data_IF_008008688651
#
_entry.id   IF_008008688651
#
_cell.length_a   1.000
_cell.length_b   1.000
_cell.length_c   1.000
_cell.angle_alpha   90.00
_cell.angle_beta   90.00
_cell.angle_gamma   90.00
#
_symmetry.space_group_name_H-M   'P 1'
#
loop_
_entity.id
_entity.type
_entity.pdbx_description
1 polymer ?
#
# COMPACT_ATOMS: atom_id res chain seq x y z
N UNK A 1 -2.00 -8.18 -16.23
CA UNK A 1 -1.22 -8.72 -16.31
C UNK A 1 0.26 -8.16 -14.71
N UNK A 2 0.61 -7.92 -13.64
CA UNK A 2 1.36 -7.26 -13.41
C UNK A 2 2.33 -7.79 -12.83
N UNK A 3 3.79 -7.99 -12.77
CA UNK A 3 4.80 -8.69 -12.07
C UNK A 3 4.44 -9.30 -10.35
N UNK A 4 4.58 -10.39 -10.03
CA UNK A 4 4.21 -10.76 -9.12
C UNK A 4 4.88 -9.85 -7.87
N UNK A 5 6.48 -10.15 -7.80
CA UNK A 5 7.14 -8.68 -6.65
C UNK A 5 7.00 -7.76 -7.15
N UNK A 6 6.18 -7.09 -8.04
CA UNK A 6 5.80 -5.73 -7.94
C UNK A 6 4.37 -5.97 -7.11
N UNK A 7 3.58 -6.37 -7.46
CA UNK A 7 2.07 -6.92 -6.59
C UNK A 7 2.43 -7.27 -5.36
N UNK A 8 3.39 -8.10 -5.21
CA UNK A 8 3.39 -7.97 -3.39
C UNK A 8 4.10 -6.79 -2.51
N UNK A 9 5.36 -6.40 -3.36
CA UNK A 9 6.10 -4.84 -2.78
C UNK A 9 5.09 -4.08 -2.55
N UNK A 10 3.77 -3.64 -3.60
CA UNK A 10 2.92 -2.50 -3.49
C UNK A 10 2.19 -2.99 -2.26
N UNK A 11 1.65 -4.23 -2.18
CA UNK A 11 1.18 -4.36 -0.92
C UNK A 11 1.44 -4.54 0.79
N UNK A 12 2.93 -4.30 0.23
CA UNK A 12 3.37 -3.80 1.72
C UNK A 12 4.10 -5.38 2.27
N UNK A 13 4.07 -6.59 1.26
CA UNK A 13 4.55 -7.94 1.61
C UNK A 13 6.10 -8.23 2.08
N UNK A 14 7.28 -6.59 1.58
CA UNK A 14 8.39 -6.80 1.46
C UNK A 14 8.96 -5.87 0.07
N UNK A 15 10.09 -5.42 0.96
CA UNK A 15 11.32 -4.83 -0.04
C UNK A 15 11.24 -6.12 -1.36
N UNK A 16 11.45 -5.82 -3.15
CA UNK A 16 12.05 -6.74 -4.22
C UNK A 16 13.28 -7.75 -3.90
N UNK A 17 13.83 -7.42 -3.01
CA UNK A 17 15.06 -8.23 -2.36
C UNK A 17 14.62 -9.16 -1.33
N UNK A 18 13.66 -8.80 -0.86
CA UNK A 18 13.39 -9.77 0.46
C UNK A 18 12.17 -10.61 -0.47
N UNK A 19 11.25 -10.04 -0.59
CA UNK A 19 10.29 -11.28 -2.34
C UNK A 19 11.24 -11.96 -2.62
N UNK A 20 12.85 -11.63 -3.68
CA UNK A 20 13.41 -12.53 -3.94
C UNK A 20 13.53 -13.90 -3.12
N UNK A 21 14.09 -13.16 -1.58
CA UNK A 21 14.51 -14.70 -0.99
C UNK A 21 13.20 -15.29 -0.57
N UNK A 22 12.08 -14.62 -0.01
CA UNK A 22 10.46 -15.69 0.01
C UNK A 22 10.14 -17.03 -1.05
N UNK A 23 10.50 -16.26 -1.99
CA UNK A 23 10.29 -16.81 -3.59
C UNK A 23 11.01 -17.86 -3.13
N UNK A 24 12.86 -17.57 -3.41
CA UNK A 24 13.47 -18.83 -3.27
C UNK A 24 13.74 -19.62 -1.58
N UNK A 25 12.81 -19.23 -1.14
CA UNK A 25 12.32 -20.18 0.01
C UNK A 25 11.01 -21.76 0.04
N UNK A 26 10.82 -21.09 -1.07
CA UNK A 26 8.95 -21.60 -1.23
C UNK A 26 8.10 -21.47 -0.36
N UNK A 27 8.11 -19.83 -0.21
CA UNK A 27 7.33 -19.21 0.40
C UNK A 27 6.13 -18.23 0.21
N UNK A 28 5.80 -18.73 -1.32
CA UNK A 28 4.77 -17.68 -2.03
C UNK A 28 4.31 -18.65 -3.51
N UNK A 29 3.23 -18.74 -3.69
CA UNK A 29 2.10 -19.82 -4.17
C UNK A 29 1.75 -18.80 -5.18
N UNK A 30 0.99 -19.42 -6.17
CA UNK A 30 0.29 -18.92 -7.57
C UNK A 30 -0.46 -19.68 -7.49
N UNK A 31 -2.02 -19.56 -7.70
CA UNK A 31 -2.70 -20.84 -7.17
C UNK A 31 -2.33 -22.22 -7.07
N UNK A 32 -1.68 -22.43 -5.82
CA UNK A 32 -1.27 -23.07 -4.95
C UNK A 32 -0.08 -23.97 -5.86
N UNK A 33 0.81 -23.13 -7.15
CA UNK A 33 1.90 -24.10 -6.93
C UNK A 33 3.39 -22.48 -6.78
N UNK A 34 4.11 -23.56 -6.19
CA UNK A 34 5.31 -22.81 -5.79
C UNK A 34 6.09 -21.73 -6.63
N UNK A 35 6.05 -20.51 -6.38
CA UNK A 35 6.55 -19.74 -7.46
C UNK A 35 8.43 -20.15 -7.48
N UNK A 36 8.91 -19.62 -8.78
CA UNK A 36 10.37 -19.97 -8.70
C UNK A 36 10.97 -18.66 -9.03
N UNK A 37 10.14 -17.68 -9.78
CA UNK A 37 10.31 -16.42 -10.78
C UNK A 37 9.89 -15.32 -10.25
N UNK A 38 10.38 -14.51 -9.54
CA UNK A 38 9.76 -13.35 -9.56
C UNK A 38 9.89 -12.39 -10.33
N UNK A 39 10.21 -12.62 -11.52
CA UNK A 39 9.33 -11.94 -12.68
C UNK A 39 8.12 -12.33 -12.88
N UNK A 40 7.49 -13.32 -12.50
CA UNK A 40 6.25 -14.60 -13.32
C UNK A 40 5.38 -12.95 -13.15
N UNK A 41 4.69 -13.29 -14.55
CA UNK A 41 2.93 -12.26 -14.31
C UNK A 41 1.95 -13.07 -13.88
N UNK A 42 1.15 -12.31 -13.38
CA UNK A 42 0.02 -12.42 -12.43
C UNK A 42 -1.40 -11.88 -12.90
N UNK A 43 -2.06 -11.91 -12.85
CA UNK A 43 -3.60 -11.21 -12.74
C UNK A 43 -3.96 -11.27 -11.60
N UNK A 44 -3.62 -10.22 -10.30
CA UNK A 44 -3.47 -9.79 -8.93
C UNK A 44 -4.95 -10.23 -8.74
N UNK A 45 -6.11 -10.04 -9.64
CA UNK A 45 -7.56 -9.88 -9.97
C UNK A 45 -8.01 -11.25 -9.24
N UNK A 46 -7.86 -11.76 -10.31
CA UNK A 46 -7.90 -13.31 -10.26
C UNK A 46 -7.39 -14.83 -9.84
N UNK A 47 -6.27 -13.90 -10.11
CA UNK A 47 -4.76 -15.39 -9.34
C UNK A 47 -5.05 -15.43 -7.53
N UNK A 48 -4.99 -16.25 -7.51
CA UNK A 48 -5.11 -16.89 -6.22
C UNK A 48 -3.63 -16.64 -5.41
N UNK A 49 -2.82 -15.60 -4.76
CA UNK A 49 -1.02 -15.68 -4.32
C UNK A 49 -1.58 -15.67 -3.09
N UNK A 50 -0.72 -16.54 -2.08
CA UNK A 50 -0.54 -16.93 -1.31
C UNK A 50 1.11 -16.40 -0.73
N UNK A 51 1.41 -15.48 0.57
CA UNK A 51 1.99 -15.49 0.77
C UNK A 51 2.50 -16.22 2.68
N UNK A 52 3.72 -17.38 2.97
CA UNK A 52 3.23 -18.10 4.08
C UNK A 52 2.50 -18.76 4.36
N UNK A 53 1.33 -19.22 3.04
CA UNK A 53 0.27 -19.92 3.50
C UNK A 53 -1.27 -19.27 3.25
N UNK A 54 -1.01 -17.97 3.47
CA UNK A 54 -1.85 -16.74 4.07
C UNK A 54 -2.28 -16.12 2.33
N UNK A 55 -3.57 -16.10 1.97
CA UNK A 55 -3.62 -15.97 0.52
C UNK A 55 -4.29 -14.39 0.87
N UNK A 56 -3.38 -13.64 0.18
CA UNK A 56 -3.29 -12.00 -0.18
C UNK A 56 -4.49 -11.41 -0.96
N UNK A 57 -4.89 -10.45 -0.41
CA UNK A 57 -6.13 -9.66 -1.15
C UNK A 57 -5.28 -8.77 -2.01
N UNK A 58 -5.41 -8.81 -3.27
CA UNK A 58 -4.86 -7.71 -4.07
C UNK A 58 -6.10 -6.65 -3.39
N UNK A 59 -5.28 -5.47 -3.52
CA UNK A 59 -5.84 -4.15 -3.39
C UNK A 59 -5.27 -2.99 -4.26
N UNK A 60 -5.90 -2.65 -5.89
CA UNK A 60 -5.35 -1.50 -6.07
C UNK A 60 -5.26 -0.15 -5.48
N UNK A 61 -6.57 0.29 -4.50
CA UNK A 61 -6.79 1.43 -4.55
C UNK A 61 -7.35 1.68 -3.04
N UNK A 62 -6.93 2.53 -2.38
CA UNK A 62 -7.15 2.60 -0.61
C UNK A 62 -7.80 4.04 -0.86
N UNK A 63 -9.29 4.07 0.30
CA UNK A 63 -9.79 5.57 0.42
C UNK A 63 -10.08 5.44 1.96
N UNK A 64 -9.73 6.60 2.49
CA UNK A 64 -9.58 6.39 4.00
C UNK A 64 -10.47 8.00 4.37
N UNK A 65 -11.23 8.18 5.46
CA UNK A 65 -11.66 9.03 6.02
C UNK A 65 -10.81 9.44 7.51
N UNK A 66 -10.06 10.63 7.61
CA UNK A 66 -9.57 10.75 8.70
C UNK A 66 -10.55 11.71 9.59
N UNK A 67 -10.61 12.44 10.54
CA UNK A 67 -11.09 12.86 11.63
C UNK A 67 -9.65 13.72 11.93
N UNK A 68 -9.31 14.75 11.25
CA UNK A 68 -7.43 15.21 10.91
C UNK A 68 -8.05 16.04 12.60
N UNK A 69 -6.82 15.52 13.22
CA UNK A 69 -6.55 16.15 14.63
C UNK A 69 -5.86 17.72 14.16
N UNK A 70 -6.18 18.54 15.72
CA UNK A 70 -5.35 19.85 15.32
C UNK A 70 -4.03 19.61 16.07
N UNK A 71 -3.12 20.94 14.90
CA UNK A 71 -1.44 20.71 14.88
C UNK A 71 -1.15 19.94 13.59
N UNK A 72 -2.13 19.29 12.95
CA UNK A 72 -1.30 18.65 11.94
C UNK A 72 -1.34 18.79 10.35
N UNK A 73 -0.10 18.90 9.65
CA UNK A 73 -0.49 19.62 8.20
C UNK A 73 -1.09 18.38 7.34
N UNK A 74 -1.72 19.27 6.29
CA UNK A 74 -2.12 18.18 4.85
C UNK A 74 -1.48 17.97 4.02
N UNK A 75 -0.27 17.06 3.96
CA UNK A 75 1.02 16.75 3.24
C UNK A 75 1.36 15.29 3.39
N UNK A 76 1.82 15.11 2.13
CA UNK A 76 2.71 13.60 2.48
C UNK A 76 4.34 13.71 3.21
N UNK A 77 4.65 14.75 2.84
CA UNK A 77 5.71 14.53 3.73
C UNK A 77 5.98 16.11 4.33
N UNK A 78 6.84 16.23 5.46
CA UNK A 78 7.02 17.63 5.89
C UNK A 78 8.22 17.30 6.83
N UNK A 79 9.29 18.56 7.30
CA UNK A 79 10.36 18.39 7.72
C UNK A 79 10.36 19.04 9.26
N UNK A 80 8.72 19.87 9.23
CA UNK A 80 9.15 20.17 10.89
C UNK A 80 7.55 19.75 11.15
N UNK A 81 6.57 19.33 10.88
CA UNK A 81 5.59 19.10 11.51
C UNK A 81 4.90 17.67 11.35
N UNK A 82 4.27 16.85 11.95
CA UNK A 82 3.83 15.68 11.72
C UNK A 82 2.58 15.93 10.35
N UNK A 83 2.38 15.05 9.82
CA UNK A 83 1.73 14.79 8.40
C UNK A 83 0.45 14.27 9.16
N UNK A 84 -0.78 14.57 8.30
CA UNK A 84 -1.59 13.04 8.09
C UNK A 84 -1.21 11.65 7.43
N UNK A 85 -0.03 11.51 7.23
CA UNK A 85 0.36 10.32 6.32
C UNK A 85 1.28 9.95 7.49
N UNK A 86 1.64 10.35 8.59
CA UNK A 86 2.23 9.64 9.30
C UNK A 86 1.62 9.47 11.24
N UNK A 87 -0.02 9.57 10.55
CA UNK A 87 -0.94 9.43 11.18
C UNK A 87 -1.44 7.62 11.09
N UNK A 88 -0.90 7.72 9.80
CA UNK A 88 -1.80 6.05 9.58
C UNK A 88 -1.03 4.40 9.84
N UNK A 89 -1.21 3.43 10.03
CA UNK A 89 -0.86 2.36 10.34
C UNK A 89 0.14 2.04 9.19
N UNK A 90 0.86 1.45 9.27
CA UNK A 90 2.06 0.95 8.43
C UNK A 90 1.42 0.07 7.03
N UNK A 91 0.62 -0.74 7.31
CA UNK A 91 -0.76 -0.68 6.40
C UNK A 91 -1.22 -0.04 5.66
N UNK A 92 -1.31 0.81 5.58
CA UNK A 92 -2.11 2.20 4.71
C UNK A 92 -0.93 2.97 4.33
N UNK A 93 0.77 3.12 5.11
CA UNK A 93 1.35 3.86 4.62
C UNK A 93 2.31 3.27 3.40
N UNK A 94 2.08 2.13 3.40
CA UNK A 94 2.65 0.76 2.47
C UNK A 94 1.80 1.35 0.79
N UNK A 95 0.95 1.76 0.47
CA UNK A 95 0.22 2.49 -0.45
C UNK A 95 0.45 4.00 -1.53
N UNK A 96 1.13 4.23 0.00
CA UNK A 96 1.56 5.60 0.25
C UNK A 96 0.42 6.14 -1.14
N UNK A 97 -0.40 6.65 0.13
CA UNK A 97 -1.49 7.63 0.58
C UNK A 97 -0.98 9.09 -0.04
N UNK A 98 -1.97 9.90 -0.69
CA UNK A 98 -2.13 11.27 -0.20
C UNK A 98 -3.29 11.99 -0.08
N UNK A 99 -3.49 13.07 0.78
CA UNK A 99 -4.64 14.00 1.22
C UNK A 99 -5.50 14.45 -0.11
N UNK A 100 -6.33 14.00 -0.24
CA UNK A 100 -7.91 14.40 -1.05
C UNK A 100 -8.47 16.06 -0.64
N UNK A 101 -7.61 16.99 -1.21
CA UNK A 101 -7.68 18.57 0.04
C UNK A 101 -6.85 18.64 0.86
N UNK A 102 -7.43 20.02 1.14
CA UNK A 102 -6.31 20.74 2.09
C UNK A 102 -7.37 21.37 3.41
N UNK A 103 -6.79 20.36 4.93
CA UNK A 103 -7.08 21.34 6.08
C UNK A 103 -5.48 22.48 6.39
N UNK A 104 -5.63 23.79 6.99
CA UNK A 104 -5.39 24.31 7.92
C UNK A 104 -4.64 23.53 8.96
N UNK A 105 -3.59 24.04 9.25
CA UNK A 105 -3.17 23.01 10.36
C UNK A 105 -3.70 22.93 11.88
N UNK A 106 -4.43 24.44 11.93
CA UNK A 106 -5.05 24.73 12.71
C UNK A 106 -6.57 23.72 12.72
N UNK A 107 -6.78 23.47 11.53
CA UNK A 107 -8.56 23.03 11.30
C UNK A 107 -8.88 21.77 11.65
N UNK A 108 -9.70 20.85 12.41
CA UNK A 108 -9.91 19.42 12.52
C UNK A 108 -11.11 19.43 12.00
N UNK A 109 -11.12 18.28 11.27
CA UNK A 109 -12.11 17.90 10.22
C UNK A 109 -11.92 16.65 9.44
N UNK A 110 -13.25 16.21 8.94
CA UNK A 110 -12.72 14.94 7.37
C UNK A 110 -12.44 15.51 6.60
N UNK A 111 -11.11 14.95 6.16
CA UNK A 111 -10.08 14.79 4.99
C UNK A 111 -10.16 13.35 5.01
N UNK A 112 -10.01 13.02 3.18
CA UNK A 112 -9.59 12.02 2.26
C UNK A 112 -8.79 11.68 2.27
N UNK A 113 -7.69 10.43 2.46
CA UNK A 113 -6.61 9.81 1.48
C UNK A 113 -6.67 8.67 0.82
N UNK A 114 -5.97 8.96 -0.15
CA UNK A 114 -6.15 7.82 -0.95
C UNK A 114 -4.73 7.59 -2.03
N UNK A 115 -4.26 6.79 -2.81
CA UNK A 115 -3.44 6.59 -3.75
C UNK A 115 -4.17 6.43 -5.54
N UNK A 116 -5.67 6.87 -5.19
CA UNK A 116 -6.10 7.29 -6.66
C UNK A 116 -5.90 8.06 -7.45
N UNK A 117 -5.04 8.26 -8.16
CA UNK A 117 -4.09 9.68 -8.45
C UNK A 117 -5.54 10.30 -9.25
N UNK A 118 -6.56 9.49 -9.39
CA UNK A 118 -7.96 10.69 -10.65
C UNK A 118 -8.61 11.26 -9.46
N UNK A 119 -8.56 11.56 -8.14
CA UNK A 119 -9.23 11.92 -7.75
C UNK A 119 -8.01 13.52 -6.98
N UNK A 120 -7.04 13.35 -7.73
CA UNK A 120 -6.26 14.77 -7.16
C UNK A 120 -6.68 15.87 -7.68
N UNK A 121 -7.83 16.60 -7.67
CA UNK A 121 -8.37 17.64 -8.46
C UNK A 121 -8.87 18.66 -7.70
#
# INVERSE_FOLDING_TARGET
MERLDKVLANLGYGTRKELKQAIRKGLIEVNGELVKDNGMQVDPEKDKICVNGEEIFYRKYIYLMMNTPDGVVSATHDNRDETVIDLLEIEHQVFNPFPVGRLDKDTVGLLLLTNDGDLNH
#
